data_IF_563815527969
#
_entry.id   IF_563815527969
#
_cell.length_a   1.000
_cell.length_b   1.000
_cell.length_c   1.000
_cell.angle_alpha   90.00
_cell.angle_beta   90.00
_cell.angle_gamma   90.00
#
_symmetry.space_group_name_H-M   'P 1'
#
loop_
_entity.id
_entity.type
_entity.pdbx_description
1 polymer ?
#
# COMPACT_ATOMS: atom_id res chain seq x y z
N UNK A 1 -9.60 3.37 -11.87
CA UNK A 1 -9.56 2.96 -13.08
C UNK A 1 -9.45 1.42 -12.65
N UNK A 2 -10.46 0.86 -13.48
CA UNK A 2 -10.51 -1.02 -12.81
C UNK A 2 -9.18 -1.98 -12.70
N UNK A 3 -9.63 -2.99 -12.31
CA UNK A 3 -8.66 -3.76 -12.32
C UNK A 3 -9.25 -4.93 -11.57
N UNK A 4 -8.62 -6.52 -11.78
CA UNK A 4 -8.83 -7.59 -10.80
C UNK A 4 -7.70 -7.96 -10.08
N UNK A 5 -7.01 -8.16 -9.02
CA UNK A 5 -5.77 -8.36 -8.07
C UNK A 5 -5.89 -8.45 -6.68
N UNK A 6 -4.99 -9.24 -6.25
CA UNK A 6 -4.76 -8.87 -4.68
C UNK A 6 -3.35 -8.59 -4.46
N UNK A 7 -3.47 -8.37 -3.28
CA UNK A 7 -1.98 -7.94 -2.46
C UNK A 7 -2.15 -7.62 -0.91
N UNK A 8 -0.87 -7.64 -0.85
CA UNK A 8 -0.61 -6.44 0.88
C UNK A 8 -0.34 -5.56 0.74
N UNK A 9 -1.17 -4.88 2.11
CA UNK A 9 -1.50 -3.18 2.19
C UNK A 9 -0.57 -2.94 2.87
N UNK A 10 -0.06 -1.45 2.41
CA UNK A 10 0.85 -0.78 3.24
C UNK A 10 0.01 1.07 3.35
N UNK A 11 0.02 1.22 4.78
CA UNK A 11 -0.92 2.11 5.32
C UNK A 11 -0.48 3.30 5.69
N UNK A 12 -0.94 4.62 5.19
CA UNK A 12 -0.60 5.66 5.63
C UNK A 12 -2.08 6.84 5.78
N UNK A 13 -2.24 7.54 6.95
CA UNK A 13 -3.02 8.54 7.50
C UNK A 13 -2.63 10.19 6.54
N UNK A 14 -1.59 10.14 6.33
CA UNK A 14 -1.21 11.43 5.41
C UNK A 14 -1.38 11.72 4.29
N UNK A 15 -1.04 12.83 3.54
CA UNK A 15 -1.36 12.65 2.42
C UNK A 15 -0.25 12.23 1.73
N UNK A 16 -0.19 11.38 0.46
CA UNK A 16 1.20 10.89 -0.51
C UNK A 16 1.23 11.49 -1.21
N UNK A 17 2.73 11.86 -1.12
CA UNK A 17 3.27 12.46 -1.80
C UNK A 17 4.62 11.65 -2.98
N UNK A 18 3.82 11.52 -4.02
CA UNK A 18 4.50 10.60 -4.92
C UNK A 18 6.25 10.64 -5.15
N UNK A 19 6.95 12.34 -5.86
CA UNK A 19 7.88 12.05 -5.66
C UNK A 19 8.61 11.89 -4.56
N UNK A 20 8.71 12.62 -3.55
CA UNK A 20 9.34 11.95 -2.18
C UNK A 20 9.34 10.72 -1.94
N UNK A 21 8.29 10.17 -2.10
CA UNK A 21 7.97 8.26 -1.94
C UNK A 21 8.94 8.05 -2.86
N UNK A 22 9.42 8.20 -3.81
CA UNK A 22 9.91 7.19 -4.66
C UNK A 22 11.44 8.11 -5.67
N UNK A 23 11.70 8.98 -4.68
CA UNK A 23 12.71 9.88 -5.50
C UNK A 23 14.02 9.11 -5.37
N UNK A 24 14.31 8.77 -4.19
CA UNK A 24 15.58 8.12 -4.22
C UNK A 24 15.34 6.59 -4.58
N UNK A 25 14.53 5.97 -4.93
CA UNK A 25 14.57 4.46 -5.73
C UNK A 25 14.63 4.75 -6.78
N UNK A 26 14.24 5.96 -7.50
CA UNK A 26 14.33 6.69 -9.03
C UNK A 26 15.66 6.82 -9.27
N UNK A 27 16.26 7.72 -8.27
CA UNK A 27 18.00 7.92 -8.51
C UNK A 27 18.29 6.97 -8.34
N UNK A 28 18.78 5.95 -7.73
CA UNK A 28 19.52 4.45 -7.29
C UNK A 28 19.46 3.73 -8.54
N UNK A 29 18.49 3.43 -8.99
CA UNK A 29 18.31 2.94 -10.03
C UNK A 29 17.79 1.18 -9.31
N UNK A 30 17.40 1.40 -8.21
CA UNK A 30 17.08 0.09 -6.98
C UNK A 30 15.83 -0.72 -7.80
N UNK A 31 15.90 -2.02 -7.79
CA UNK A 31 14.72 -2.88 -8.52
C UNK A 31 13.43 -2.69 -7.22
N UNK A 32 13.88 -1.95 -5.87
CA UNK A 32 12.68 -2.00 -4.51
C UNK A 32 12.22 -0.15 -4.78
N UNK A 33 10.88 -0.05 -4.49
CA UNK A 33 10.78 1.00 -3.95
C UNK A 33 10.50 2.06 -2.77
N UNK A 34 11.62 1.63 -1.48
CA UNK A 34 12.00 1.89 -0.63
C UNK A 34 11.08 3.45 -0.61
N UNK A 35 10.31 3.75 0.09
CA UNK A 35 9.93 5.21 0.41
C UNK A 35 10.97 6.14 1.17
N UNK A 36 10.93 6.94 0.25
CA UNK A 36 12.20 8.60 0.82
C UNK A 36 11.62 9.12 1.52
N UNK A 37 10.05 9.53 1.46
CA UNK A 37 9.00 10.81 2.20
C UNK A 37 9.33 10.68 3.74
N UNK A 38 10.48 11.51 4.46
CA UNK A 38 10.59 11.64 5.70
C UNK A 38 9.16 12.23 6.85
N UNK A 39 8.17 12.91 5.74
CA UNK A 39 7.26 14.04 6.11
C UNK A 39 5.97 12.81 6.33
N UNK A 40 6.18 11.61 5.24
CA UNK A 40 5.07 10.41 5.54
C UNK A 40 6.29 8.92 6.86
N UNK A 41 6.34 8.98 7.98
CA UNK A 41 6.46 8.12 9.03
C UNK A 41 5.73 7.23 8.56
N UNK A 42 4.55 7.15 8.45
CA UNK A 42 4.12 5.53 7.88
C UNK A 42 4.72 4.95 6.60
N UNK A 43 5.02 5.39 5.71
CA UNK A 43 5.65 4.55 4.45
C UNK A 43 6.99 5.22 4.75
N UNK A 44 7.66 6.19 5.40
CA UNK A 44 9.12 6.02 5.10
C UNK A 44 10.37 4.72 5.45
N UNK A 45 10.99 4.18 4.68
CA UNK A 45 11.93 3.24 4.95
C UNK A 45 10.62 1.74 4.10
N UNK A 46 9.37 1.68 3.83
CA UNK A 46 8.64 0.67 3.53
C UNK A 46 8.98 0.22 1.95
N UNK A 47 8.80 -0.67 1.46
CA UNK A 47 8.81 -1.10 0.18
C UNK A 47 7.49 -1.40 -0.74
N UNK A 48 7.12 -0.13 -1.40
CA UNK A 48 6.09 0.71 -1.88
C UNK A 48 5.67 -0.46 -3.25
N UNK A 49 6.78 -1.25 -3.84
CA UNK A 49 6.45 -2.15 -5.00
C UNK A 49 6.01 -3.05 -4.86
N UNK A 50 4.84 -3.44 -6.01
CA UNK A 50 4.31 -4.53 -5.65
C UNK A 50 2.64 -4.62 -4.59
N UNK A 51 2.65 -3.83 -4.02
CA UNK A 51 1.93 -3.14 -2.32
C UNK A 51 0.89 -2.63 -3.19
N UNK A 52 -0.20 -2.57 -2.47
CA UNK A 52 -1.40 -1.79 -2.11
C UNK A 52 -1.38 -0.84 -1.26
N UNK A 53 -1.59 0.70 -1.90
CA UNK A 53 -1.22 1.98 -0.80
C UNK A 53 -2.45 2.38 -0.67
N UNK A 54 -2.80 2.38 0.69
CA UNK A 54 -4.01 2.48 1.14
C UNK A 54 -3.86 4.07 1.86
N UNK A 55 -4.60 5.23 1.52
CA UNK A 55 -4.25 6.44 1.41
C UNK A 55 -5.37 7.16 1.77
N UNK A 56 -5.49 8.54 2.30
CA UNK A 56 -6.67 9.41 2.26
C UNK A 56 -6.39 10.46 0.97
N UNK A 57 -5.73 11.02 0.37
CA UNK A 57 -5.32 11.73 -0.55
C UNK A 57 -4.01 11.68 -1.42
N UNK A 58 -3.56 11.94 -2.53
CA UNK A 58 -2.15 12.20 -2.78
C UNK A 58 -2.54 13.94 -2.63
N UNK A 59 -0.94 14.00 -2.65
CA UNK A 59 -1.05 15.49 -2.92
C UNK A 59 -0.39 15.95 -3.86
N UNK A 60 -1.22 16.20 -4.83
CA UNK A 60 -1.13 16.74 -6.20
C UNK A 60 -0.13 17.68 -6.64
N UNK A 61 0.78 17.48 -7.20
CA UNK A 61 1.93 18.11 -8.03
C UNK A 61 1.70 17.99 -9.69
N UNK A 62 2.59 18.81 -10.54
CA UNK A 62 2.74 18.54 -11.90
C UNK A 62 3.79 17.52 -11.69
N UNK A 63 4.76 17.46 -10.84
CA UNK A 63 5.92 16.07 -10.88
C UNK A 63 5.14 14.70 -10.51
N UNK A 64 4.08 14.44 -10.37
CA UNK A 64 3.51 12.96 -10.08
C UNK A 64 3.21 12.74 -10.86
N UNK A 65 3.14 13.34 -12.60
CA UNK A 65 2.71 12.90 -13.18
C UNK A 65 3.43 12.27 -14.09
N UNK A 66 4.82 12.65 -14.39
CA UNK A 66 6.62 12.59 -14.34
C UNK A 66 6.68 11.17 -13.66
N UNK A 67 6.54 11.28 -12.42
CA UNK A 67 6.86 10.61 -11.53
C UNK A 67 6.42 8.98 -11.63
N UNK A 68 5.21 8.42 -11.93
CA UNK A 68 4.07 7.85 -12.29
C UNK A 68 4.85 7.10 -13.19
N UNK A 69 4.93 7.75 -14.59
CA UNK A 69 5.27 7.23 -15.58
C UNK A 69 7.07 6.72 -15.75
N UNK A 70 8.01 7.13 -14.93
CA UNK A 70 9.18 6.54 -14.37
C UNK A 70 8.93 5.67 -13.71
N UNK A 71 7.97 5.70 -12.49
CA UNK A 71 8.18 4.39 -11.55
C UNK A 71 7.25 3.11 -12.58
N UNK A 72 6.62 3.45 -13.25
CA UNK A 72 6.06 2.24 -13.82
C UNK A 72 6.82 1.55 -14.98
N UNK A 73 7.94 2.66 -15.60
CA UNK A 73 8.76 2.40 -16.80
C UNK A 73 10.21 0.97 -16.10
N UNK A 74 10.25 2.21 -14.84
CA UNK A 74 11.12 1.10 -13.81
C UNK A 74 11.01 -0.22 -12.90
N UNK A 75 9.56 -0.49 -13.45
CA UNK A 75 8.46 -1.91 -13.30
C UNK A 75 8.91 -1.62 -11.57
N UNK A 76 8.64 -0.59 -11.02
CA UNK A 76 8.71 -0.27 -8.85
C UNK A 76 7.18 0.28 -8.30
N UNK A 77 6.33 -0.12 -9.56
CA UNK A 77 5.15 0.54 -9.07
C UNK A 77 4.66 -0.29 -8.20
N UNK A 78 3.84 0.63 -7.35
CA UNK A 78 2.68 -0.53 -6.85
C UNK A 78 1.86 -0.99 -7.43
N UNK A 79 1.03 -2.35 -6.61
CA UNK A 79 -0.29 -2.86 -7.72
C UNK A 79 -1.22 -1.86 -7.96
N UNK A 80 -1.32 -1.32 -6.70
CA UNK A 80 -3.14 -0.30 -6.37
C UNK A 80 -2.38 0.80 -5.56
N UNK A 81 -3.09 1.85 -6.03
CA UNK A 81 -3.76 3.27 -4.77
C UNK A 81 -5.69 3.09 -4.64
N UNK A 82 -5.42 2.59 -2.95
CA UNK A 82 -6.71 2.86 -2.54
C UNK A 82 -7.05 3.99 -1.96
N UNK A 83 -7.83 5.22 -1.92
CA UNK A 83 -7.88 6.95 -1.78
C UNK A 83 -9.58 6.45 -0.44
N UNK A 84 -9.81 6.95 0.94
CA UNK A 84 -10.50 7.10 1.21
C UNK A 84 -11.09 8.25 0.69
N UNK A 85 -10.23 9.02 0.56
CA UNK A 85 -10.94 10.57 0.10
C UNK A 85 -11.29 10.81 -1.73
N UNK A 86 -11.30 11.71 -2.11
CA UNK A 86 -11.51 11.93 -3.82
C UNK A 86 -9.76 11.58 -4.36
N UNK A 87 -9.35 10.98 -5.41
CA UNK A 87 -8.19 11.02 -6.30
C UNK A 87 -7.96 12.47 -6.86
N UNK A 88 -7.18 13.23 -6.38
CA UNK A 88 -6.68 14.81 -7.09
C UNK A 88 -6.67 13.92 -8.63
N UNK A 89 -6.69 15.58 -9.95
CA UNK A 89 -7.00 15.32 -11.19
C UNK A 89 -5.30 14.71 -11.60
N UNK A 90 -4.17 15.39 -10.89
CA UNK A 90 -2.78 15.37 -11.62
C UNK A 90 -2.44 14.18 -11.23
N UNK A 91 -2.90 13.08 -10.18
CA UNK A 91 -2.24 11.86 -9.93
C UNK A 91 -3.15 11.16 -10.86
N UNK A 92 -4.47 11.43 -11.09
CA UNK A 92 -5.57 10.44 -11.99
C UNK A 92 -4.59 10.67 -13.09
N UNK A 93 -4.64 11.47 -14.06
CA UNK A 93 -3.96 11.87 -15.20
C UNK A 93 -2.40 11.19 -15.63
N UNK A 94 -1.29 11.31 -14.13
CA UNK A 94 -0.25 10.61 -13.74
C UNK A 94 -0.65 9.27 -14.14
N UNK A 95 -1.17 8.43 -13.61
CA UNK A 95 -1.69 6.82 -13.62
C UNK A 95 -1.86 6.67 -14.99
N UNK A 96 -3.32 7.20 -15.63
CA UNK A 96 -3.58 7.10 -17.13
C UNK A 96 -2.60 6.99 -17.71
N UNK A 97 -1.93 8.25 -18.29
CA UNK A 97 -0.58 7.94 -18.76
C UNK A 97 0.91 7.38 -18.65
N UNK A 98 0.72 6.49 -17.42
CA UNK A 98 1.64 5.67 -17.23
C UNK A 98 1.16 4.52 -17.57
N UNK A 99 -0.23 4.25 -17.25
CA UNK A 99 -1.24 2.62 -17.64
C UNK A 99 -0.94 3.00 -19.35
N UNK A 100 -1.02 3.68 -20.25
CA UNK A 100 -0.60 3.94 -21.75
C UNK A 100 1.07 3.82 -22.32
N UNK A 101 1.45 4.00 -21.45
CA UNK A 101 3.24 4.32 -22.33
C UNK A 101 4.23 3.67 -21.26
N UNK A 102 4.16 3.21 -20.62
CA UNK A 102 4.63 2.38 -20.10
C UNK A 102 4.09 0.51 -19.40
N UNK A 103 3.06 0.48 -20.10
CA UNK A 103 1.97 -0.73 -19.98
C UNK A 103 1.98 -1.12 -18.88
N UNK A 104 2.24 -0.55 -17.65
CA UNK A 104 1.87 -1.48 -16.49
C UNK A 104 0.97 -0.84 -15.56
N UNK A 105 -0.52 -1.06 -15.22
CA UNK A 105 -1.29 -0.91 -14.63
C UNK A 105 -1.32 -0.73 -13.42
N UNK A 106 -1.35 0.63 -12.53
CA UNK A 106 -1.81 0.53 -11.29
C UNK A 106 -3.36 1.23 -10.84
N UNK A 107 -3.84 0.22 -10.22
CA UNK A 107 -5.37 0.46 -10.16
C UNK A 107 -5.68 1.85 -8.85
N UNK A 108 -6.62 1.96 -9.40
CA UNK A 108 -7.13 3.53 -8.24
C UNK A 108 -8.41 3.24 -8.34
N UNK A 109 -8.97 2.94 -6.74
CA UNK A 109 -10.15 3.08 -6.16
C UNK A 109 -10.41 4.41 -5.44
N UNK A 110 -11.56 5.24 -5.43
CA UNK A 110 -11.10 6.62 -4.78
C UNK A 110 -12.92 6.26 -3.84
N UNK A 111 -13.00 7.40 -2.83
CA UNK A 111 -14.26 7.66 -2.19
C UNK A 111 -14.64 5.83 -1.19
N UNK A 112 -13.82 5.26 -0.93
CA UNK A 112 -13.97 4.49 0.00
C UNK A 112 -14.27 4.46 1.39
N UNK A 113 -13.75 6.43 1.88
CA UNK A 113 -14.74 6.33 3.19
C UNK A 113 -13.21 6.43 4.09
N UNK A 114 -13.52 7.12 4.87
CA UNK A 114 -12.87 7.47 6.40
C UNK A 114 -12.90 5.86 7.14
N UNK A 115 -13.86 5.04 7.10
CA UNK A 115 -13.81 4.06 7.53
C UNK A 115 -12.93 3.38 7.08
N UNK A 116 -12.67 2.94 5.57
CA UNK A 116 -12.14 1.79 5.12
C UNK A 116 -10.11 2.51 5.20
N UNK A 117 -9.94 3.47 5.95
CA UNK A 117 -8.68 4.11 6.06
C UNK A 117 -8.42 3.32 7.76
N UNK A 118 -9.31 3.66 8.67
CA UNK A 118 -8.92 3.54 10.21
C UNK A 118 -9.30 1.83 10.08
N UNK A 119 -9.66 0.87 9.23
CA UNK A 119 -10.02 -0.46 9.35
C UNK A 119 -8.81 -1.04 9.05
N UNK A 120 -8.24 -0.59 7.68
CA UNK A 120 -7.14 -1.18 7.22
C UNK A 120 -6.22 -1.05 7.68
N UNK A 121 -4.92 -2.30 8.06
CA UNK A 121 -3.67 -2.24 8.74
C UNK A 121 -2.12 -2.29 7.51
N UNK A 122 -1.20 -2.17 8.29
CA UNK A 122 0.00 -2.92 7.52
C UNK A 122 -0.19 -4.42 7.04
N UNK A 123 0.26 -5.08 6.10
CA UNK A 123 0.20 -6.05 6.24
C UNK A 123 -0.85 -6.98 5.71
N UNK A 124 -2.51 -6.28 5.87
CA UNK A 124 -3.53 -6.76 5.03
C UNK A 124 -3.79 -7.05 3.70
N UNK A 125 -4.08 -8.32 3.51
CA UNK A 125 -4.79 -8.82 2.48
C UNK A 125 -5.76 -8.00 1.88
N UNK A 126 -5.46 -7.57 0.50
CA UNK A 126 -6.85 -6.55 -0.10
C UNK A 126 -6.91 -7.01 -1.49
N UNK A 127 -8.36 -7.65 -1.87
CA UNK A 127 -8.54 -8.13 -3.08
C UNK A 127 -9.44 -6.93 -3.90
N UNK A 128 -9.28 -6.66 -5.13
CA UNK A 128 -9.78 -5.56 -5.44
C UNK A 128 -10.15 -5.80 -6.94
N UNK A 129 -11.90 -6.18 -7.28
CA UNK A 129 -12.69 -6.54 -8.24
C UNK A 129 -12.73 -6.06 -9.48
N UNK A 130 -13.23 -5.79 -10.72
CA UNK A 130 -13.31 -5.10 -12.26
C UNK A 130 -14.23 -4.24 -12.14
N UNK A 131 -15.25 -4.50 -10.84
CA UNK A 131 -16.08 -3.05 -10.70
C UNK A 131 -16.18 -2.03 -9.96
N UNK A 132 -14.67 -2.48 -9.28
CA UNK A 132 -14.05 -1.53 -7.86
C UNK A 132 -14.58 -1.89 -6.58
N UNK A 133 -14.60 -2.99 -6.12
CA UNK A 133 -15.14 -3.21 -5.32
C UNK A 133 -13.89 -4.12 -4.55
N UNK A 134 -13.33 -3.65 -2.94
CA UNK A 134 -12.28 -3.54 -2.33
C UNK A 134 -13.04 -4.61 -1.24
N UNK A 135 -12.26 -5.58 -1.28
CA UNK A 135 -12.49 -6.56 0.09
C UNK A 135 -10.95 -6.60 0.79
N UNK A 136 -11.75 -6.65 2.12
CA UNK A 136 -10.55 -6.61 3.09
C UNK A 136 -9.96 -8.43 3.98
N UNK A 137 -9.38 -8.63 3.99
CA UNK A 137 -9.57 -10.21 4.31
C UNK A 137 -7.90 -9.93 5.45
N UNK A 138 -8.30 -9.79 6.95
CA UNK A 138 -7.36 -9.31 7.75
C UNK A 138 -6.45 -10.97 8.23
N UNK A 139 -5.22 -10.84 7.90
CA UNK A 139 -4.27 -12.08 8.22
C UNK A 139 -4.31 -12.24 9.72
N UNK A 140 -5.05 -12.79 10.32
CA UNK A 140 -4.95 -13.11 12.15
C UNK A 140 -3.82 -13.95 12.13
N UNK A 141 -3.01 -12.83 12.72
CA UNK A 141 -1.77 -13.78 13.59
C UNK A 141 -2.27 -14.49 14.57
N UNK A 142 -2.52 -15.97 14.14
CA UNK A 142 -2.87 -16.90 15.67
C UNK A 142 -2.23 -16.80 16.89
N UNK A 143 -3.13 -15.97 17.62
CA UNK A 143 -2.13 -16.58 19.54
C UNK A 143 -1.93 -17.38 19.58
N UNK A 144 -0.25 -16.99 20.03
CA UNK A 144 0.32 -18.19 20.46
C UNK A 144 -0.34 -19.54 21.77
N UNK A 145 -1.19 -20.56 21.65
CA UNK A 145 -1.16 -20.69 22.63
C UNK A 145 -0.89 -21.61 23.49
N UNK A 146 -0.39 -20.67 24.83
CA UNK A 146 0.11 -20.92 26.18
C UNK A 146 0.02 -22.28 26.49
N UNK A 147 1.56 -22.46 26.54
CA UNK A 147 1.62 -24.27 27.15
C UNK A 147 1.41 -24.65 28.22
N UNK A 148 0.40 -25.62 28.32
CA UNK A 148 -0.27 -26.41 29.46
C UNK A 148 0.93 -26.92 30.69
N UNK A 149 0.83 -25.77 31.85
CA UNK A 149 1.25 -25.80 32.89
C UNK A 149 0.98 -27.77 33.76
N UNK A 150 2.10 -28.04 33.48
CA UNK A 150 2.22 -28.91 34.11
C UNK A 150 2.47 -28.82 35.25
N UNK A 151 1.55 -30.07 36.00
CA UNK A 151 1.60 -30.21 37.35
C UNK A 151 2.54 -31.07 37.82
N UNK A 152 3.16 -30.25 38.88
CA UNK A 152 4.28 -31.57 39.56
C UNK A 152 3.50 -32.20 40.19
N UNK A 153 3.89 -33.74 40.27
CA UNK A 153 3.32 -34.12 41.45
C UNK A 153 4.26 -34.54 42.63
N UNK A 154 3.27 -33.91 43.91
CA UNK A 154 3.80 -33.32 44.74
C UNK A 154 4.02 -35.06 45.43
N UNK A 155 5.57 -35.22 46.35
CA UNK A 155 5.73 -36.23 46.55
C UNK A 155 5.19 -36.53 47.90
N UNK A 156 4.35 -37.91 48.30
CA UNK A 156 4.27 -38.26 49.54
C UNK A 156 5.76 -39.37 50.17
N UNK A 157 5.77 -38.20 50.99
CA UNK A 157 7.06 -38.78 52.15
C UNK A 157 6.20 -39.68 53.33
N UNK A 158 6.51 -40.72 53.27
CA UNK A 158 6.07 -41.72 54.40
C UNK A 158 5.79 -41.23 55.60
#
# INVERSE_FOLDING_TARGET
MPGDLNGEAVVTRTGFNTLASFYKALLSGSKRAVCSDQDNAELFGKDLKDKIICLPMSLGSTSAGATWDRVAHRGIAPKALLFSRTIDSLTAAGLIIACFWAGKRVVAVDRLGQRFLDEVRDGDSISIREDGTVLLERVTKAKPRRPASKRTPTRRQT
#
